data_IF_060371820243
#
_entry.id   IF_060371820243
#
_cell.length_a   1.000
_cell.length_b   1.000
_cell.length_c   1.000
_cell.angle_alpha   90.00
_cell.angle_beta   90.00
_cell.angle_gamma   90.00
#
_symmetry.space_group_name_H-M   'P 1'
#
loop_
_entity.id
_entity.type
_entity.pdbx_description
1 polymer ?
#
# COMPACT_ATOMS: atom_id res chain seq x y z
N UNK A 1 -4.29 -4.36 -32.82
CA UNK A 1 -3.08 -5.34 -33.20
C UNK A 1 -1.78 -4.00 -32.88
N UNK A 2 -1.06 -3.60 -32.26
CA UNK A 2 0.10 -2.56 -32.30
C UNK A 2 0.84 -3.70 -32.31
N UNK A 3 1.99 -3.93 -33.36
CA UNK A 3 3.28 -3.92 -33.38
C UNK A 3 4.37 -3.34 -32.84
N UNK A 4 5.32 -3.72 -31.99
CA UNK A 4 6.09 -3.19 -31.31
C UNK A 4 7.63 -3.08 -32.25
N UNK A 5 7.90 -2.12 -32.50
CA UNK A 5 9.24 -1.56 -33.52
C UNK A 5 10.36 -1.27 -32.44
N UNK A 6 11.32 -2.12 -32.35
CA UNK A 6 12.69 -2.13 -31.67
C UNK A 6 13.36 -1.02 -32.69
N UNK A 7 13.89 -0.08 -32.10
CA UNK A 7 14.84 0.86 -32.55
C UNK A 7 16.18 0.55 -31.78
N UNK A 8 17.03 -0.59 -32.15
CA UNK A 8 18.62 -0.84 -31.61
C UNK A 8 19.31 -1.44 -32.62
N UNK A 9 20.19 -0.53 -33.77
CA UNK A 9 20.53 -0.82 -34.71
C UNK A 9 21.79 0.43 -34.88
N UNK A 10 22.48 0.34 -34.68
CA UNK A 10 23.84 1.66 -34.89
C UNK A 10 24.92 0.67 -34.89
N UNK A 11 25.27 0.42 -36.47
CA UNK A 11 26.13 -0.46 -37.28
C UNK A 11 26.81 0.65 -38.25
N UNK A 12 27.47 0.98 -37.74
CA UNK A 12 28.69 1.53 -38.90
C UNK A 12 30.41 1.17 -38.35
N UNK A 13 30.87 0.00 -38.19
CA UNK A 13 31.69 0.02 -39.59
C UNK A 13 32.92 1.22 -39.38
N UNK A 14 34.11 0.84 -39.66
CA UNK A 14 35.54 1.44 -39.51
C UNK A 14 35.64 2.27 -40.83
N UNK A 15 36.69 3.33 -40.52
CA UNK A 15 37.38 3.88 -41.61
C UNK A 15 38.39 4.28 -40.58
N UNK A 16 39.76 3.54 -41.00
CA UNK A 16 41.52 3.18 -40.62
C UNK A 16 41.84 4.63 -41.63
N UNK A 17 42.57 5.88 -41.01
CA UNK A 17 43.01 6.65 -41.70
C UNK A 17 44.17 7.39 -41.15
N UNK A 18 45.33 7.20 -41.14
CA UNK A 18 46.72 7.25 -40.34
C UNK A 18 47.08 8.68 -40.74
N UNK A 19 47.65 9.25 -39.76
CA UNK A 19 48.92 10.80 -40.10
C UNK A 19 49.68 11.07 -38.80
N UNK A 20 51.13 10.93 -39.37
CA UNK A 20 52.36 11.50 -38.18
C UNK A 20 52.17 12.79 -37.26
N UNK A 21 52.72 12.63 -36.32
CA UNK A 21 53.56 13.27 -35.76
C UNK A 21 53.42 14.95 -35.37
N UNK A 22 54.13 15.16 -33.93
CA UNK A 22 54.07 16.78 -33.67
C UNK A 22 54.38 16.79 -32.29
N UNK A 23 55.01 17.21 -31.30
CA UNK A 23 55.47 17.52 -30.42
C UNK A 23 54.93 18.62 -29.38
N UNK A 24 55.11 18.89 -28.38
CA UNK A 24 55.08 20.64 -27.47
C UNK A 24 53.44 21.14 -26.54
N UNK A 25 53.56 20.59 -25.66
CA UNK A 25 53.23 21.76 -24.46
C UNK A 25 51.96 22.26 -24.60
N UNK A 26 51.09 22.17 -23.67
CA UNK A 26 50.65 23.33 -22.49
C UNK A 26 49.47 23.24 -21.74
N UNK A 27 49.51 22.92 -20.65
CA UNK A 27 48.55 23.13 -19.48
C UNK A 27 47.19 23.93 -19.52
N UNK A 28 46.24 23.96 -19.67
CA UNK A 28 45.30 25.34 -18.92
C UNK A 28 43.96 24.14 -18.20
N UNK A 29 43.66 24.10 -17.18
CA UNK A 29 42.86 24.21 -16.80
C UNK A 29 41.32 23.54 -17.20
N UNK A 30 41.73 21.76 -16.85
CA UNK A 30 40.09 21.63 -17.10
C UNK A 30 39.09 21.41 -16.18
N UNK A 31 38.41 22.17 -16.31
CA UNK A 31 37.33 22.75 -16.19
C UNK A 31 36.25 21.57 -15.08
N UNK A 32 35.84 22.06 -13.75
CA UNK A 32 34.97 21.28 -13.61
C UNK A 32 33.73 20.23 -13.91
N UNK A 33 34.57 19.56 -14.18
CA UNK A 33 33.08 18.20 -14.93
C UNK A 33 32.26 17.50 -13.76
N UNK A 34 31.47 17.68 -14.13
CA UNK A 34 30.53 17.39 -13.03
C UNK A 34 30.15 15.70 -12.54
N UNK A 35 30.55 15.23 -14.54
CA UNK A 35 31.08 13.30 -14.13
C UNK A 35 32.02 13.40 -13.18
N UNK A 36 33.00 13.98 -12.28
CA UNK A 36 33.42 13.93 -11.35
C UNK A 36 33.09 14.17 -10.12
N UNK A 37 31.73 14.67 -9.91
CA UNK A 37 30.91 14.49 -9.04
C UNK A 37 30.04 13.42 -8.83
N UNK A 38 30.26 12.83 -9.04
CA UNK A 38 29.33 11.38 -9.56
C UNK A 38 29.82 10.13 -8.88
N UNK A 39 31.35 9.93 -8.81
CA UNK A 39 32.56 9.01 -8.60
C UNK A 39 32.96 9.03 -7.10
N UNK A 40 32.00 10.07 -6.11
CA UNK A 40 32.48 10.26 -5.20
C UNK A 40 31.81 10.06 -4.13
N UNK A 41 30.91 9.13 -4.23
CA UNK A 41 29.37 9.24 -3.10
C UNK A 41 29.67 7.68 -2.83
N UNK A 42 28.81 7.50 -1.13
CA UNK A 42 29.49 5.99 -0.84
C UNK A 42 27.86 5.70 -1.05
N UNK A 43 27.69 5.26 -2.53
CA UNK A 43 26.24 4.58 -2.86
C UNK A 43 25.98 3.31 -3.08
N UNK A 44 26.84 2.79 -2.57
CA UNK A 44 26.97 1.04 -2.75
C UNK A 44 26.87 1.05 -1.38
N UNK A 45 27.25 1.46 -0.05
CA UNK A 45 26.80 1.31 1.64
C UNK A 45 25.90 1.51 2.05
N UNK A 46 24.81 2.57 0.96
CA UNK A 46 23.43 3.00 1.73
C UNK A 46 22.10 2.28 0.90
N UNK A 47 22.29 1.88 -0.37
CA UNK A 47 21.66 1.07 -1.05
C UNK A 47 20.21 0.33 -0.56
N UNK A 48 20.68 -0.03 0.80
CA UNK A 48 19.51 -0.87 1.03
C UNK A 48 18.44 0.00 1.97
N UNK A 49 18.75 1.73 2.70
CA UNK A 49 17.57 2.67 2.72
C UNK A 49 17.53 3.24 1.79
N UNK A 50 15.98 3.46 0.91
CA UNK A 50 15.38 4.35 0.82
C UNK A 50 15.80 5.90 0.46
N UNK A 51 16.01 6.64 -0.74
CA UNK A 51 16.89 7.87 -0.48
C UNK A 51 16.28 8.79 -0.02
N UNK A 52 14.47 9.00 0.32
CA UNK A 52 13.75 9.64 0.70
C UNK A 52 13.89 9.63 2.22
N UNK A 53 14.56 8.68 2.51
CA UNK A 53 14.79 8.40 4.36
C UNK A 53 16.54 8.16 4.82
N UNK A 54 16.99 8.61 3.34
CA UNK A 54 18.98 8.94 3.46
C UNK A 54 19.19 10.29 4.81
N UNK A 55 19.92 10.05 5.35
CA UNK A 55 20.32 11.88 5.91
C UNK A 55 21.53 11.32 6.35
N UNK A 56 21.99 12.50 5.79
CA UNK A 56 24.18 12.55 5.35
C UNK A 56 23.86 13.59 6.75
N UNK A 57 24.86 12.90 7.32
CA UNK A 57 25.68 13.74 8.35
C UNK A 57 26.86 14.67 7.97
N UNK A 58 27.31 15.61 9.56
CA UNK A 58 28.28 16.65 8.72
C UNK A 58 29.44 16.02 8.08
N UNK A 59 30.03 15.11 8.12
CA UNK A 59 30.63 14.35 7.75
C UNK A 59 30.00 13.40 6.55
N UNK A 60 29.30 13.80 5.94
CA UNK A 60 29.53 13.23 4.49
C UNK A 60 28.71 11.49 4.58
N UNK A 61 29.12 11.46 5.72
CA UNK A 61 28.39 9.65 6.04
C UNK A 61 26.73 10.00 6.06
N UNK A 62 26.68 8.46 5.53
CA UNK A 62 24.87 8.09 6.06
C UNK A 62 24.48 8.14 7.63
N UNK A 63 24.03 9.10 7.90
CA UNK A 63 23.29 9.20 9.69
C UNK A 63 22.46 8.42 9.69
N UNK A 64 22.68 7.18 10.21
CA UNK A 64 21.90 5.57 10.37
C UNK A 64 20.96 5.91 11.24
N UNK A 65 21.48 6.53 12.17
CA UNK A 65 19.94 7.23 13.58
C UNK A 65 18.88 7.99 12.94
N UNK A 66 19.75 8.75 12.17
CA UNK A 66 18.57 9.83 11.70
C UNK A 66 17.83 9.58 10.67
N UNK A 67 18.24 8.80 9.55
CA UNK A 67 17.62 7.75 8.38
C UNK A 67 16.93 6.78 9.57
N UNK A 68 16.92 6.16 10.13
CA UNK A 68 16.21 5.12 11.02
C UNK A 68 14.95 5.85 11.67
N UNK A 69 15.10 7.46 12.14
CA UNK A 69 13.97 7.90 13.02
C UNK A 69 12.74 8.39 11.47
N UNK A 70 13.13 8.87 10.74
CA UNK A 70 12.75 9.26 9.60
C UNK A 70 12.06 8.08 8.82
N UNK A 71 12.55 6.73 9.04
CA UNK A 71 11.75 5.82 8.06
C UNK A 71 10.77 5.20 9.52
N UNK A 72 11.18 5.61 10.57
CA UNK A 72 9.99 5.23 11.86
C UNK A 72 8.80 6.07 11.61
N UNK A 73 9.15 7.20 11.51
CA UNK A 73 8.10 8.23 11.23
C UNK A 73 6.65 8.01 10.43
N UNK A 74 6.90 7.40 9.51
CA UNK A 74 5.09 6.76 8.41
C UNK A 74 4.99 5.57 9.02
N UNK A 75 5.99 4.40 9.51
CA UNK A 75 5.46 3.74 10.35
C UNK A 75 4.61 3.44 11.80
N UNK A 76 4.88 4.59 12.34
CA UNK A 76 3.82 5.57 13.35
C UNK A 76 2.87 6.27 12.93
N UNK A 77 2.91 6.49 12.00
CA UNK A 77 1.46 7.19 11.08
C UNK A 77 0.44 5.85 10.66
N UNK A 78 0.96 5.09 10.22
CA UNK A 78 0.43 3.43 9.58
C UNK A 78 -0.67 3.36 11.31
N UNK A 79 0.54 2.83 12.19
CA UNK A 79 0.07 2.33 13.56
C UNK A 79 -1.04 2.89 14.18
N UNK A 80 -0.68 4.48 13.77
CA UNK A 80 -1.57 5.18 13.97
C UNK A 80 -3.20 5.29 13.77
N UNK A 81 -3.22 4.44 12.02
CA UNK A 81 -4.35 5.06 11.05
C UNK A 81 -4.75 3.39 11.27
N UNK A 82 -3.80 2.56 11.07
CA UNK A 82 -4.56 0.94 11.08
C UNK A 82 -4.83 0.36 12.58
N UNK A 83 -4.33 1.46 13.81
CA UNK A 83 -4.50 0.25 14.80
C UNK A 83 -3.49 -0.13 15.28
N UNK A 84 -3.10 -0.58 16.58
CA UNK A 84 -2.49 -1.21 16.93
C UNK A 84 -1.89 -2.81 17.07
N UNK A 85 -1.39 -2.86 15.45
CA UNK A 85 -0.88 -4.23 14.93
C UNK A 85 -1.66 -5.29 14.51
N UNK A 86 -2.89 -4.75 14.82
CA UNK A 86 -4.02 -6.50 13.84
C UNK A 86 -3.89 -6.35 12.46
N UNK A 87 -3.09 -7.26 11.71
CA UNK A 87 -2.70 -7.08 10.69
C UNK A 87 -3.91 -7.93 9.84
N UNK A 88 -4.03 -8.23 8.76
CA UNK A 88 -5.59 -8.70 8.23
C UNK A 88 -4.80 -10.31 8.26
N UNK A 89 -5.87 -11.22 8.93
CA UNK A 89 -5.54 -12.25 8.63
C UNK A 89 -5.02 -13.29 7.55
N UNK A 90 -4.38 -14.56 7.87
CA UNK A 90 -3.69 -14.98 6.54
C UNK A 90 -4.11 -15.34 5.55
N UNK A 91 -5.31 -15.94 6.17
CA UNK A 91 -6.00 -16.65 5.62
C UNK A 91 -7.66 -16.02 5.88
N UNK A 92 -8.71 -16.54 5.12
CA UNK A 92 -9.77 -16.43 5.18
C UNK A 92 -10.20 -17.15 6.41
N UNK A 93 -9.63 -17.93 7.13
CA UNK A 93 -10.13 -19.54 7.74
C UNK A 93 -9.86 -18.75 9.05
N UNK A 94 -8.92 -18.03 9.35
CA UNK A 94 -8.10 -17.49 10.18
C UNK A 94 -9.20 -16.19 11.20
N UNK A 95 -9.86 -15.61 10.33
CA UNK A 95 -11.16 -14.59 10.97
C UNK A 95 -12.24 -15.16 12.26
N UNK A 96 -11.79 -14.05 13.44
CA UNK A 96 -11.91 -14.27 14.63
C UNK A 96 -12.47 -12.90 14.99
N UNK A 97 -13.08 -12.34 14.37
CA UNK A 97 -13.64 -10.87 14.80
C UNK A 97 -14.78 -11.23 16.09
N UNK A 98 -14.36 -9.99 17.30
CA UNK A 98 -15.12 -10.14 18.21
C UNK A 98 -16.39 -8.96 17.79
N UNK A 99 -17.89 -9.84 17.80
CA UNK A 99 -18.59 -8.85 17.28
C UNK A 99 -19.66 -9.04 18.80
N UNK A 100 -19.80 -7.51 19.06
CA UNK A 100 -20.26 -7.82 20.35
C UNK A 100 -22.12 -7.53 19.92
N UNK A 101 -22.89 -8.21 19.30
CA UNK A 101 -24.07 -8.32 18.89
C UNK A 101 -25.23 -9.35 19.55
N UNK A 102 -26.19 -9.47 20.25
CA UNK A 102 -26.95 -10.10 20.90
C UNK A 102 -27.72 -10.92 19.57
N UNK A 103 -27.26 -12.16 19.94
CA UNK A 103 -27.79 -13.39 19.03
C UNK A 103 -27.17 -13.33 17.47
N UNK A 104 -26.04 -12.79 17.46
CA UNK A 104 -24.76 -13.44 16.18
C UNK A 104 -24.18 -14.71 16.85
N UNK A 105 -23.89 -15.57 15.73
CA UNK A 105 -23.51 -17.31 15.80
C UNK A 105 -22.40 -16.91 15.08
N UNK A 106 -21.01 -16.86 15.13
CA UNK A 106 -20.08 -16.62 14.54
C UNK A 106 -19.76 -18.25 13.82
N UNK A 107 -20.22 -19.17 14.14
CA UNK A 107 -19.68 -20.22 13.19
C UNK A 107 -20.84 -20.53 12.47
N UNK A 108 -22.30 -19.81 12.47
CA UNK A 108 -23.42 -20.06 11.74
C UNK A 108 -22.97 -19.23 10.60
N UNK A 109 -22.35 -17.98 10.48
CA UNK A 109 -22.09 -16.97 9.40
C UNK A 109 -21.11 -17.61 8.96
N UNK A 110 -19.87 -18.25 9.84
CA UNK A 110 -18.78 -18.94 8.46
C UNK A 110 -19.35 -20.45 7.66
N UNK A 111 -20.54 -20.85 7.87
CA UNK A 111 -20.91 -21.82 7.64
C UNK A 111 -21.66 -21.70 6.53
N UNK A 112 -22.41 -20.49 6.09
CA UNK A 112 -23.37 -19.83 5.11
C UNK A 112 -22.88 -19.57 3.67
N UNK A 113 -22.94 -20.04 2.94
CA UNK A 113 -21.90 -19.98 1.32
C UNK A 113 -21.91 -18.55 0.92
N UNK A 114 -23.15 -17.84 1.08
CA UNK A 114 -23.21 -16.57 1.12
C UNK A 114 -22.02 -15.57 1.77
N UNK A 115 -22.15 -16.05 3.26
CA UNK A 115 -21.09 -15.03 3.78
C UNK A 115 -19.80 -15.62 3.87
N UNK A 116 -19.44 -16.89 3.29
CA UNK A 116 -18.15 -17.38 2.93
C UNK A 116 -17.80 -16.40 1.66
N UNK A 117 -18.54 -16.06 0.68
CA UNK A 117 -17.97 -15.02 -0.59
C UNK A 117 -17.72 -13.64 0.01
N UNK A 118 -18.71 -13.11 1.05
CA UNK A 118 -18.13 -11.86 1.65
C UNK A 118 -16.54 -12.11 2.22
N UNK A 119 -16.81 -13.09 3.34
CA UNK A 119 -15.05 -13.16 3.90
C UNK A 119 -14.12 -13.35 3.38
N UNK A 120 -14.06 -13.65 1.68
CA UNK A 120 -13.07 -14.00 1.05
C UNK A 120 -12.95 -12.38 0.46
N UNK A 121 -13.72 -11.81 0.04
CA UNK A 121 -13.42 -10.48 -0.29
C UNK A 121 -13.62 -9.27 0.77
N UNK A 122 -13.47 -9.59 1.50
CA UNK A 122 -13.20 -9.28 2.81
C UNK A 122 -11.59 -8.67 3.03
N UNK A 123 -10.92 -10.53 3.01
CA UNK A 123 -9.44 -11.10 3.09
C UNK A 123 -9.02 -10.26 1.90
N UNK A 124 -9.62 -10.25 0.46
CA UNK A 124 -9.02 -9.53 -0.90
C UNK A 124 -8.57 -8.64 -0.50
N UNK A 125 -9.65 -7.82 0.70
CA UNK A 125 -9.44 -6.19 0.61
C UNK A 125 -8.83 -5.97 2.01
N UNK A 126 -7.96 -6.57 2.77
CA UNK A 126 -6.60 -6.55 3.98
C UNK A 126 -8.01 -6.14 5.21
N UNK A 127 -9.39 -6.88 5.19
CA UNK A 127 -9.85 -5.96 6.27
C UNK A 127 -9.41 -7.41 7.49
N UNK A 128 -9.47 -6.36 8.66
CA UNK A 128 -8.61 -6.64 9.79
C UNK A 128 -10.07 -7.53 10.83
N UNK A 129 -9.26 -8.19 11.93
CA UNK A 129 -10.72 -8.69 12.58
C UNK A 129 -11.23 -7.56 13.51
N UNK A 130 -10.56 -6.74 13.95
CA UNK A 130 -11.25 -5.87 14.54
C UNK A 130 -12.06 -5.08 13.48
N UNK A 131 -11.64 -4.40 12.52
CA UNK A 131 -12.77 -4.09 11.49
C UNK A 131 -14.06 -4.83 10.99
N UNK A 132 -13.61 -6.11 10.76
CA UNK A 132 -14.86 -7.48 10.50
C UNK A 132 -15.84 -7.07 11.71
N UNK A 133 -15.74 -7.13 12.87
CA UNK A 133 -16.41 -6.77 13.95
C UNK A 133 -17.13 -5.99 14.21
N UNK A 134 -16.34 -4.61 13.79
CA UNK A 134 -16.82 -3.62 13.69
C UNK A 134 -18.37 -3.69 12.63
N UNK A 135 -18.17 -4.26 11.32
CA UNK A 135 -18.51 -3.89 10.01
C UNK A 135 -19.93 -4.73 10.25
N UNK A 136 -19.76 -5.94 11.22
CA UNK A 136 -20.78 -7.08 11.84
C UNK A 136 -21.74 -6.29 12.88
N UNK A 137 -20.92 -5.37 13.94
CA UNK A 137 -21.77 -5.33 14.78
C UNK A 137 -22.55 -4.16 14.39
N UNK A 138 -22.36 -2.66 12.95
CA UNK A 138 -22.85 -1.94 12.73
C UNK A 138 -24.06 -2.75 11.87
N UNK A 139 -23.85 -3.49 11.17
CA UNK A 139 -24.90 -4.51 10.19
C UNK A 139 -26.04 -5.09 11.02
N UNK A 140 -25.57 -5.85 12.43
CA UNK A 140 -26.72 -6.35 13.30
C UNK A 140 -27.42 -5.70 13.64
N UNK A 141 -26.86 -4.69 14.57
CA UNK A 141 -27.70 -3.21 14.88
C UNK A 141 -28.64 -2.70 14.08
N UNK A 142 -28.30 -2.49 12.45
CA UNK A 142 -29.13 -1.65 12.05
C UNK A 142 -29.79 -3.16 11.40
N UNK A 143 -29.80 -4.21 10.76
CA UNK A 143 -30.72 -5.16 10.35
C UNK A 143 -31.86 -5.42 11.16
N UNK A 144 -32.03 -4.79 12.46
CA UNK A 144 -32.85 -5.45 13.45
C UNK A 144 -33.68 -4.31 13.59
N UNK A 145 -33.32 -2.76 13.55
CA UNK A 145 -34.06 -1.58 13.28
C UNK A 145 -34.90 -1.81 12.17
N UNK A 146 -33.84 -1.90 11.09
CA UNK A 146 -34.62 -2.22 9.73
C UNK A 146 -35.83 -3.15 9.66
N UNK A 147 -36.07 -4.19 10.30
CA UNK A 147 -36.48 -5.31 10.31
C UNK A 147 -37.95 -4.76 11.00
N UNK A 148 -37.82 -3.97 12.39
CA UNK A 148 -39.08 -3.38 13.23
C UNK A 148 -39.36 -2.57 12.48
N UNK A 149 -39.05 -1.43 11.90
CA UNK A 149 -39.16 -0.36 11.05
C UNK A 149 -40.22 -0.96 10.03
N UNK A 150 -39.98 -2.33 9.21
CA UNK A 150 -40.45 -2.30 8.55
C UNK A 150 -41.95 -3.15 8.75
N UNK A 151 -42.13 -3.62 9.57
CA UNK A 151 -43.33 -4.27 10.40
C UNK A 151 -44.17 -3.30 10.94
N UNK A 152 -43.45 -2.21 11.38
CA UNK A 152 -44.37 -0.50 11.74
C UNK A 152 -44.81 -0.76 10.81
N UNK A 153 -44.63 -0.12 9.80
CA UNK A 153 -44.84 0.66 8.53
C UNK A 153 -46.12 -0.73 7.79
N UNK A 154 -46.07 -1.89 7.44
CA UNK A 154 -46.73 -2.64 7.66
C UNK A 154 -48.42 -2.58 8.54
N UNK A 155 -47.70 -2.73 9.69
CA UNK A 155 -49.34 -2.10 10.23
C UNK A 155 -49.46 -1.25 10.42
N UNK A 156 -48.89 -0.10 9.69
CA UNK A 156 -49.77 1.89 9.64
C UNK A 156 -50.41 1.26 8.39
N UNK A 157 -49.71 0.34 7.27
CA UNK A 157 -50.37 0.41 6.20
C UNK A 157 -51.79 -0.06 6.34
N UNK A 158 -51.94 -1.51 6.87
CA UNK A 158 -52.87 -2.60 7.30
C UNK A 158 -54.01 -1.43 7.92
N UNK A 159 -53.78 -0.86 9.10
CA UNK A 159 -54.43 -0.18 9.87
C UNK A 159 -55.11 1.15 9.03
N UNK A 160 -54.47 1.96 8.05
CA UNK A 160 -55.06 2.79 6.95
C UNK A 160 -56.18 2.05 6.05
N UNK A 161 -55.80 0.83 5.59
CA UNK A 161 -56.70 0.23 5.02
C UNK A 161 -57.83 -0.33 5.77
N UNK A 162 -57.65 -0.93 7.07
CA UNK A 162 -59.10 -1.32 7.92
C UNK A 162 -59.99 0.10 7.88
N UNK A 163 -59.63 1.36 7.86
CA UNK A 163 -60.60 2.47 8.34
C UNK A 163 -60.84 2.94 6.78
N UNK A 164 -60.78 2.65 5.81
CA UNK A 164 -61.11 3.00 4.49
C UNK A 164 -62.08 2.46 3.85
N UNK A 165 -62.40 1.71 4.76
CA UNK A 165 -63.98 0.54 4.86
C UNK A 165 -65.07 0.72 5.00
#
# INVERSE_FOLDING_TARGET
>A
MWTIKPLFMNADAGEDAGGSGGDESVNSDAGHSLLGTGAQAPAAEADWVPEKFRVMGDDGKLNVESSARKLAEPYTHLEKRLGHGDAPPKSVDDYTPKVDAEGFQWDEFKADPEMQGFLKAAHAKGITNDQMGFILGEYLQRASALVNGAAELDADAAGTQLRAV
#
